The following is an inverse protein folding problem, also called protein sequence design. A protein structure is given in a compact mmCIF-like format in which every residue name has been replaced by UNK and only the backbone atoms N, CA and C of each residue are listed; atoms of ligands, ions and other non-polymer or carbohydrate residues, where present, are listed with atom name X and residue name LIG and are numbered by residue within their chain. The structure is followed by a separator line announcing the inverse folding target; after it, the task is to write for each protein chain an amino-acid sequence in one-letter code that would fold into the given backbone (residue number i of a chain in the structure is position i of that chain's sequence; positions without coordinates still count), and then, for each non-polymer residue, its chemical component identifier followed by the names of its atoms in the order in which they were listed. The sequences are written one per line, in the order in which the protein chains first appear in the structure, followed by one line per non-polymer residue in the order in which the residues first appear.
data_IF_413408696366
#
_entry.id   IF_413408696366
#
_cell.length_a   1.000
_cell.length_b   1.000
_cell.length_c   1.000
_cell.angle_alpha   90.00
_cell.angle_beta   90.00
_cell.angle_gamma   90.00
#
_symmetry.space_group_name_H-M   'P 1'
#
loop_
_entity.id
_entity.type
_entity.pdbx_description
1 polymer ?
#
# COMPACT_ATOMS: atom_id res chain seq x y z
N UNK A 1 -82.12 -0.36 5.56
CA UNK A 1 -80.88 0.04 5.70
C UNK A 1 -79.80 -0.87 6.68
N UNK A 2 -80.38 -2.49 7.02
CA UNK A 2 -79.57 -3.09 7.90
C UNK A 2 -79.05 -4.40 7.46
N UNK A 3 -78.76 -4.29 6.46
CA UNK A 3 -78.21 -6.06 5.31
C UNK A 3 -77.31 -5.65 4.52
N UNK A 4 -76.77 -4.14 4.24
CA UNK A 4 -75.48 -3.86 3.71
C UNK A 4 -74.25 -3.52 4.48
N UNK A 5 -74.71 -3.11 6.01
CA UNK A 5 -73.51 -2.86 6.96
C UNK A 5 -73.03 -4.40 7.31
N UNK A 6 -73.54 -5.72 6.91
CA UNK A 6 -73.18 -7.18 7.50
C UNK A 6 -71.90 -7.65 6.43
N UNK A 7 -72.22 -7.29 5.00
CA UNK A 7 -71.51 -7.26 4.26
C UNK A 7 -70.08 -6.61 3.60
N UNK A 8 -70.00 -5.19 4.32
CA UNK A 8 -68.61 -4.68 4.41
C UNK A 8 -67.66 -5.14 5.72
N UNK A 9 -68.27 -5.54 6.98
CA UNK A 9 -67.32 -6.51 8.08
C UNK A 9 -66.77 -8.02 7.19
N UNK A 10 -67.30 -8.33 6.55
CA UNK A 10 -66.91 -9.52 6.47
C UNK A 10 -65.89 -9.46 4.93
N UNK A 11 -65.64 -8.46 4.39
CA UNK A 11 -64.56 -8.12 3.69
C UNK A 11 -63.29 -7.53 4.21
N UNK A 12 -63.35 -7.06 4.86
CA UNK A 12 -62.55 -6.47 5.54
C UNK A 12 -62.31 -7.10 6.85
N UNK A 13 -62.36 -8.51 7.06
CA UNK A 13 -62.03 -9.41 8.00
C UNK A 13 -61.12 -10.31 6.90
N UNK A 14 -61.55 -10.46 5.81
CA UNK A 14 -60.47 -11.20 4.96
C UNK A 14 -58.82 -11.04 3.98
N UNK A 15 -59.06 -9.40 4.26
CA UNK A 15 -57.33 -8.92 3.80
C UNK A 15 -56.77 -9.09 4.86
N UNK A 16 -56.96 -9.17 6.37
CA UNK A 16 -56.19 -9.22 7.42
C UNK A 16 -55.43 -10.73 7.68
N UNK A 17 -55.30 -11.81 6.90
CA UNK A 17 -54.51 -12.84 6.93
C UNK A 17 -53.75 -13.20 5.90
N UNK A 18 -52.91 -12.21 5.06
CA UNK A 18 -52.12 -12.85 4.49
C UNK A 18 -50.77 -12.37 5.27
N UNK A 19 -50.72 -12.93 6.13
CA UNK A 19 -48.62 -13.03 6.65
C UNK A 19 -48.29 -13.60 5.60
N UNK A 20 -48.02 -12.97 4.59
CA UNK A 20 -46.44 -13.50 3.97
C UNK A 20 -45.69 -14.03 4.87
N UNK A 21 -45.66 -15.54 5.00
CA UNK A 21 -44.14 -16.35 5.27
C UNK A 21 -43.29 -16.12 4.69
N UNK A 22 -42.44 -15.35 5.05
CA UNK A 22 -40.97 -15.20 4.56
C UNK A 22 -40.44 -16.29 4.42
N UNK A 23 -40.20 -16.82 3.61
CA UNK A 23 -39.44 -18.08 3.22
C UNK A 23 -38.50 -18.16 3.77
N UNK A 24 -38.03 -19.46 4.78
CA UNK A 24 -36.99 -19.96 5.27
C UNK A 24 -35.41 -19.06 4.47
N UNK A 25 -34.72 -18.05 4.92
CA UNK A 25 -33.54 -17.64 4.46
C UNK A 25 -32.74 -18.88 4.12
N UNK A 26 -31.99 -19.32 2.91
CA UNK A 26 -30.80 -20.10 2.63
C UNK A 26 -29.49 -19.90 3.28
N UNK A 27 -28.77 -20.46 3.25
CA UNK A 27 -27.61 -21.20 3.36
C UNK A 27 -26.83 -19.39 3.03
N UNK A 28 -26.86 -19.02 1.80
CA UNK A 28 -25.97 -18.33 0.69
C UNK A 28 -26.45 -16.51 1.38
N UNK A 29 -27.65 -16.06 2.21
CA UNK A 29 -28.23 -15.62 2.72
C UNK A 29 -28.08 -15.31 4.15
N UNK A 30 -27.75 -16.39 5.43
CA UNK A 30 -27.54 -16.28 6.75
C UNK A 30 -25.94 -16.93 6.79
N UNK A 31 -24.97 -17.02 5.60
CA UNK A 31 -23.56 -17.79 6.32
C UNK A 31 -23.17 -16.04 6.20
N UNK A 32 -22.47 -15.56 7.49
CA UNK A 32 -21.29 -14.84 7.29
C UNK A 32 -19.68 -14.94 6.53
N UNK A 33 -19.82 -14.29 5.88
CA UNK A 33 -18.53 -13.98 5.31
C UNK A 33 -16.85 -14.43 5.87
N UNK A 34 -17.46 -13.90 7.59
CA UNK A 34 -16.53 -14.79 8.68
C UNK A 34 -16.64 -16.17 8.90
N UNK A 35 -17.43 -16.64 8.72
CA UNK A 35 -17.84 -18.37 8.59
C UNK A 35 -17.37 -19.03 7.40
N UNK A 36 -17.05 -18.21 6.21
CA UNK A 36 -17.41 -18.74 5.22
C UNK A 36 -15.99 -19.67 5.17
N UNK A 37 -15.94 -21.38 5.03
CA UNK A 37 -14.66 -21.58 4.92
C UNK A 37 -14.67 -22.89 3.47
N UNK A 38 -14.26 -21.83 2.60
CA UNK A 38 -14.40 -22.59 1.50
C UNK A 38 -12.84 -23.99 1.46
N UNK A 39 -13.31 -25.22 1.14
CA UNK A 39 -12.24 -26.27 0.45
C UNK A 39 -12.40 -26.46 -0.95
N UNK A 40 -10.68 -26.34 -1.52
CA UNK A 40 -10.69 -26.25 -2.62
C UNK A 40 -11.03 -27.77 -3.45
N UNK A 41 -12.15 -28.00 -4.13
CA UNK A 41 -12.28 -29.00 -5.21
C UNK A 41 -10.73 -29.13 -6.36
N UNK A 42 -9.73 -28.63 -5.74
CA UNK A 42 -8.90 -28.63 -7.18
C UNK A 42 -8.00 -29.39 -6.19
N UNK A 43 -7.11 -30.40 -6.55
CA UNK A 43 -6.16 -31.06 -6.35
C UNK A 43 -4.84 -31.11 -6.86
N UNK A 44 -4.28 -29.87 -6.31
CA UNK A 44 -3.10 -29.27 -7.09
C UNK A 44 -1.78 -30.37 -6.24
N UNK A 45 -0.73 -30.62 -6.75
CA UNK A 45 0.59 -31.03 -6.49
C UNK A 45 1.16 -30.17 -5.81
N UNK A 46 1.83 -30.66 -4.57
CA UNK A 46 2.27 -29.69 -3.60
C UNK A 46 3.47 -30.00 -4.19
N UNK A 47 4.36 -29.22 -4.26
CA UNK A 47 5.93 -29.13 -4.22
C UNK A 47 6.49 -28.12 -2.99
N UNK A 48 7.20 -28.72 -2.21
CA UNK A 48 7.68 -28.53 -0.96
C UNK A 48 9.62 -28.66 -1.37
N UNK A 49 9.77 -27.17 -1.31
CA UNK A 49 11.13 -26.81 -1.67
C UNK A 49 11.67 -26.55 0.05
N UNK A 50 12.53 -26.85 0.63
CA UNK A 50 13.12 -26.46 1.98
C UNK A 50 14.05 -25.25 1.61
N UNK A 51 14.88 -25.09 0.38
CA UNK A 51 15.79 -24.26 0.44
C UNK A 51 16.00 -23.09 -1.02
N UNK A 52 16.56 -22.41 -1.33
CA UNK A 52 15.84 -21.93 -2.31
C UNK A 52 17.71 -22.52 -3.15
N UNK A 53 17.83 -22.72 -4.31
CA UNK A 53 19.11 -23.03 -4.88
C UNK A 53 20.31 -22.34 -5.02
N UNK A 54 19.88 -21.28 -4.77
CA UNK A 54 21.12 -20.03 -5.13
C UNK A 54 20.80 -18.80 -3.41
N UNK A 55 21.91 -18.17 -3.09
CA UNK A 55 21.62 -17.54 -1.96
C UNK A 55 20.55 -16.05 -2.57
N UNK A 56 19.41 -16.06 -1.67
CA UNK A 56 18.42 -15.47 -1.53
C UNK A 56 18.83 -13.81 -1.96
N UNK A 57 18.81 -12.97 -1.95
CA UNK A 57 18.37 -11.67 -1.47
C UNK A 57 16.84 -11.22 -1.56
N UNK A 58 17.22 -10.47 -0.22
CA UNK A 58 15.45 -10.08 -0.81
C UNK A 58 15.28 -8.52 -0.49
N UNK A 59 14.66 -7.89 -2.11
CA UNK A 59 14.66 -6.79 -2.23
C UNK A 59 14.40 -5.69 -1.83
N UNK A 60 13.17 -6.36 -1.02
CA UNK A 60 12.50 -5.27 -0.41
C UNK A 60 11.62 -5.65 1.16
N UNK A 61 12.05 -5.09 1.82
CA UNK A 61 11.38 -5.19 3.76
C UNK A 61 11.74 -3.57 4.26
N UNK A 62 11.25 -4.03 5.24
CA UNK A 62 11.37 -2.45 6.22
C UNK A 62 11.47 -2.92 7.91
N UNK A 63 12.00 -1.42 8.09
CA UNK A 63 12.48 -1.45 9.84
C UNK A 63 11.19 -1.23 10.10
N UNK A 64 10.68 -2.89 10.50
CA UNK A 64 9.54 -3.34 11.42
C UNK A 64 10.07 -3.47 12.87
N UNK A 65 11.39 -3.62 12.81
CA UNK A 65 11.60 -3.93 14.66
C UNK A 65 11.67 -2.82 15.70
N UNK A 66 10.74 -3.32 16.71
CA UNK A 66 10.56 -2.35 17.98
C UNK A 66 12.03 -1.83 18.98
N UNK A 67 12.85 -3.31 18.98
CA UNK A 67 14.04 -3.33 19.52
C UNK A 67 15.04 -3.72 19.33
N UNK A 68 16.45 -3.29 19.50
CA UNK A 68 17.81 -3.82 18.43
C UNK A 68 17.78 -5.56 18.48
N UNK A 69 17.56 -6.35 19.50
CA UNK A 69 17.83 -7.32 19.89
C UNK A 69 16.30 -7.95 18.82
N UNK A 70 15.73 -7.34 18.27
CA UNK A 70 14.60 -8.22 17.26
C UNK A 70 15.78 -8.78 16.24
N UNK A 71 16.78 -7.80 15.57
CA UNK A 71 17.36 -7.94 14.65
C UNK A 71 18.35 -9.24 14.68
N UNK A 72 18.43 -9.62 15.72
CA UNK A 72 19.50 -11.48 16.07
C UNK A 72 18.27 -12.43 15.84
N UNK A 73 16.86 -11.83 16.23
CA UNK A 73 15.84 -13.15 15.48
C UNK A 73 15.84 -12.84 14.00
N UNK A 74 15.47 -11.93 14.01
CA UNK A 74 15.45 -11.77 11.73
C UNK A 74 16.66 -11.95 11.22
N UNK A 75 17.63 -12.00 11.83
CA UNK A 75 19.11 -13.02 11.25
C UNK A 75 19.01 -14.15 11.49
N UNK A 76 18.69 -14.65 12.19
CA UNK A 76 18.38 -16.00 12.20
C UNK A 76 17.42 -16.96 11.52
N UNK A 77 16.23 -15.98 11.31
CA UNK A 77 15.14 -16.53 10.18
C UNK A 77 15.99 -16.20 8.92
N UNK A 78 16.32 -15.17 8.52
CA UNK A 78 17.48 -15.24 7.22
C UNK A 78 18.17 -16.49 7.13
N UNK A 79 18.78 -17.04 7.91
CA UNK A 79 19.62 -18.16 8.12
C UNK A 79 18.94 -19.41 7.39
N UNK A 80 18.04 -19.68 8.48
CA UNK A 80 17.18 -20.42 8.18
C UNK A 80 16.68 -20.66 6.79
N UNK A 81 16.25 -19.74 6.18
CA UNK A 81 15.91 -19.00 4.85
C UNK A 81 16.62 -19.18 3.47
N UNK A 82 17.82 -19.29 4.09
CA UNK A 82 18.70 -19.04 2.95
C UNK A 82 18.70 -17.80 2.58
N UNK A 83 18.18 -16.76 2.94
CA UNK A 83 18.51 -15.26 2.51
C UNK A 83 19.48 -14.89 3.18
N UNK A 84 20.68 -14.28 1.99
CA UNK A 84 21.98 -13.60 2.27
C UNK A 84 22.11 -12.35 2.68
N UNK A 85 21.31 -11.69 1.82
CA UNK A 85 20.73 -9.87 2.56
C UNK A 85 19.58 -9.95 2.51
N UNK A 86 19.59 -8.74 2.68
CA UNK A 86 17.86 -8.08 3.03
C UNK A 86 18.33 -6.49 2.68
N UNK A 87 17.28 -5.87 1.54
CA UNK A 87 16.99 -4.62 1.44
C UNK A 87 16.05 -4.08 2.39
N UNK A 88 16.29 -2.58 3.52
CA UNK A 88 15.67 -2.30 3.83
C UNK A 88 14.76 -1.02 3.66
N UNK A 89 14.12 -1.01 2.94
CA UNK A 89 13.48 0.46 2.53
C UNK A 89 12.91 1.28 4.00
N UNK A 90 13.60 2.39 3.86
CA UNK A 90 13.59 3.23 5.00
C UNK A 90 11.86 4.28 4.07
N UNK A 91 10.62 3.48 4.68
CA UNK A 91 9.51 4.04 4.59
C UNK A 91 9.60 5.32 5.27
N UNK A 92 9.52 6.96 5.09
CA UNK A 92 9.82 7.74 5.20
C UNK A 92 9.01 8.46 6.15
N UNK A 93 9.65 7.88 7.43
CA UNK A 93 8.95 9.30 8.41
C UNK A 93 9.69 10.01 8.28
N UNK A 94 9.22 10.99 8.30
CA UNK A 94 10.11 12.52 8.21
C UNK A 94 9.79 12.89 10.04
N UNK A 95 11.48 12.52 10.41
CA UNK A 95 11.60 12.77 11.36
C UNK A 95 12.36 11.89 11.83
N UNK A 96 12.66 10.36 11.88
CA UNK A 96 13.95 9.32 11.54
C UNK A 96 14.94 9.80 11.12
N UNK A 97 16.18 10.17 11.60
CA UNK A 97 17.05 10.11 10.80
C UNK A 97 18.10 9.01 10.09
N UNK A 98 18.57 8.97 9.00
CA UNK A 98 18.60 7.43 8.07
C UNK A 98 19.97 6.56 9.46
N UNK A 99 20.87 8.02 9.71
CA UNK A 99 21.65 6.98 10.94
C UNK A 99 21.30 6.39 11.68
N UNK A 100 19.61 6.85 12.73
CA UNK A 100 19.30 6.23 13.21
C UNK A 100 18.69 4.71 13.03
N UNK A 101 17.93 4.58 11.41
CA UNK A 101 17.42 3.72 11.20
C UNK A 101 18.34 2.24 10.85
N UNK A 102 19.85 2.75 10.30
CA UNK A 102 21.44 1.82 10.62
C UNK A 102 21.74 1.42 11.35
N UNK A 103 21.12 2.36 12.80
CA UNK A 103 22.30 1.77 14.18
C UNK A 103 21.98 0.52 14.84
N UNK A 104 20.89 -0.35 14.45
CA UNK A 104 20.59 -0.63 14.90
C UNK A 104 21.34 -2.40 14.70
N UNK A 105 21.58 -2.07 13.36
CA UNK A 105 21.87 -3.43 11.91
C UNK A 105 23.33 -3.14 11.82
N UNK A 106 24.06 -2.35 12.85
CA UNK A 106 25.51 -2.08 12.43
C UNK A 106 26.40 -3.34 13.02
N UNK A 107 25.38 -4.48 13.41
CA UNK A 107 26.42 -5.17 13.73
C UNK A 107 26.40 -6.60 12.79
N UNK A 108 25.61 -6.46 11.92
CA UNK A 108 25.30 -7.52 11.15
C UNK A 108 26.47 -7.35 9.50
N UNK A 109 26.39 -5.93 9.42
CA UNK A 109 27.29 -5.51 8.27
C UNK A 109 26.92 -5.65 7.02
N UNK A 110 27.52 -6.48 6.21
CA UNK A 110 26.62 -6.86 4.76
C UNK A 110 25.61 -7.50 4.47
N UNK A 111 24.62 -8.50 6.00
CA UNK A 111 23.47 -8.46 5.37
C UNK A 111 22.27 -7.63 5.44
N UNK A 112 22.21 -6.49 5.39
CA UNK A 112 21.14 -5.32 5.31
C UNK A 112 21.74 -4.24 4.30
N UNK A 113 21.07 -4.29 3.47
CA UNK A 113 21.32 -2.68 3.08
C UNK A 113 20.07 -1.73 2.80
N UNK A 114 20.25 0.31 3.50
CA UNK A 114 19.28 0.74 3.50
C UNK A 114 18.87 1.61 2.58
N UNK A 115 18.26 1.62 1.88
CA UNK A 115 17.46 2.57 1.54
C UNK A 115 16.99 3.87 1.83
N UNK A 116 17.49 5.53 1.24
CA UNK A 116 16.73 6.45 1.90
C UNK A 116 15.35 7.01 1.70
N UNK A 117 14.77 7.55 1.94
CA UNK A 117 14.03 8.49 1.92
C UNK A 117 14.39 9.97 1.79
N UNK A 118 13.33 10.72 1.15
CA UNK A 118 13.82 12.16 1.17
C UNK A 118 13.37 13.03 1.67
N UNK A 119 13.85 14.04 2.05
CA UNK A 119 13.25 15.12 2.65
C UNK A 119 12.49 16.39 1.76
N UNK A 120 10.92 16.32 1.55
CA UNK A 120 10.29 16.87 0.77
C UNK A 120 9.98 18.34 1.30
N UNK A 121 9.88 18.58 2.14
CA UNK A 121 9.76 19.85 3.23
C UNK A 121 9.90 20.86 2.47
N UNK A 122 11.29 21.64 2.15
CA UNK A 122 11.44 22.84 1.54
C UNK A 122 10.46 22.51 -0.17
N UNK A 123 10.85 21.30 -0.78
CA UNK A 123 10.30 21.32 -2.42
C UNK A 123 9.10 21.16 -2.02
N UNK A 124 8.04 21.09 -1.27
CA UNK A 124 6.22 21.36 -0.88
C UNK A 124 6.23 22.88 -0.61
N UNK A 125 7.35 23.13 -0.10
CA UNK A 125 7.03 24.52 0.64
C UNK A 125 7.62 25.89 -0.70
N UNK A 126 8.41 25.76 -1.40
CA UNK A 126 8.72 27.04 -2.33
C UNK A 126 9.37 26.27 -3.58
N UNK A 127 8.86 24.74 -3.62
CA UNK A 127 9.79 24.58 -4.85
C UNK A 127 11.16 24.29 -5.52
N UNK A 128 11.93 24.49 -4.11
CA UNK A 128 13.01 24.28 -4.18
C UNK A 128 13.82 23.00 -3.89
N UNK A 129 14.75 21.83 -4.79
CA UNK A 129 14.92 20.94 -4.88
C UNK A 129 15.90 20.50 -3.98
N UNK A 130 17.29 21.91 -3.68
CA UNK A 130 17.99 22.06 -2.91
C UNK A 130 18.84 21.13 -1.91
N UNK A 131 17.23 21.12 -0.64
CA UNK A 131 17.53 20.15 0.72
C UNK A 131 17.36 18.52 0.23
N UNK A 132 16.48 18.34 -0.84
CA UNK A 132 16.08 17.10 -0.98
C UNK A 132 17.64 16.78 -1.63
N UNK A 133 18.50 17.28 -2.49
CA UNK A 133 19.56 16.61 -2.72
C UNK A 133 20.96 16.56 -2.10
N UNK A 134 20.58 17.57 -0.97
CA UNK A 134 21.52 17.76 -0.03
C UNK A 134 21.35 16.33 1.07
N UNK A 135 20.07 16.41 1.67
CA UNK A 135 19.73 15.21 2.25
C UNK A 135 20.30 14.08 1.39
N UNK A 136 19.95 13.14 0.31
CA UNK A 136 20.10 12.75 -0.51
C UNK A 136 21.95 12.15 -0.60
N UNK A 137 22.94 13.42 -1.21
CA UNK A 137 24.07 13.15 -0.97
C UNK A 137 24.81 12.83 0.63
N UNK A 138 23.96 13.12 1.56
CA UNK A 138 24.59 12.52 2.61
C UNK A 138 23.50 11.56 2.97
N UNK A 139 22.60 11.22 2.95
CA UNK A 139 22.40 9.46 2.93
C UNK A 139 23.61 8.61 1.86
N UNK A 140 23.79 8.94 0.67
CA UNK A 140 24.28 8.48 0.14
C UNK A 140 26.00 7.96 0.91
N UNK A 141 26.72 9.31 0.91
CA UNK A 141 27.55 8.85 2.30
C UNK A 141 27.70 8.48 3.42
N UNK A 142 26.95 8.09 3.60
CA UNK A 142 26.72 7.28 5.03
C UNK A 142 26.44 5.45 4.71
N UNK A 143 26.39 5.33 3.04
CA UNK A 143 25.73 3.82 2.33
C UNK A 143 24.70 3.85 2.59
N UNK A 144 24.02 4.68 2.22
CA UNK A 144 22.47 3.93 1.24
C UNK A 144 21.96 3.69 -0.22
N UNK A 145 21.88 2.94 -0.51
CA UNK A 145 21.90 2.37 -1.70
C UNK A 145 21.03 2.22 -2.76
N UNK A 146 20.40 3.68 -2.50
CA UNK A 146 19.19 3.51 -3.41
C UNK A 146 18.09 4.57 -2.38
N UNK A 147 16.59 4.85 -3.12
CA UNK A 147 15.88 5.89 -2.67
C UNK A 147 14.66 4.95 -2.64
N UNK A 148 13.95 5.40 -1.75
CA UNK A 148 12.27 4.08 -1.42
C UNK A 148 12.68 3.75 0.10
N UNK A 149 11.60 3.41 0.33
CA UNK A 149 9.83 3.02 -0.84
C UNK A 149 9.46 4.58 -0.82
N UNK A 150 9.22 5.42 -1.67
CA UNK A 150 8.26 5.93 -2.40
C UNK A 150 6.96 5.85 -2.66
N UNK A 151 5.46 6.05 -2.13
CA UNK A 151 4.27 6.01 -2.37
C UNK A 151 3.97 7.09 -2.84
N UNK A 152 3.06 6.92 -4.17
CA UNK A 152 2.11 7.53 -4.70
C UNK A 152 1.25 6.87 -5.26
N UNK A 153 -0.49 7.18 -4.33
CA UNK A 153 -1.59 6.54 -5.08
C UNK A 153 -2.08 7.37 -5.28
N UNK A 154 -1.67 8.38 -6.32
CA UNK A 154 -2.59 9.13 -6.86
C UNK A 154 -3.51 10.42 -6.50
N UNK A 155 -2.96 11.07 -5.12
CA UNK A 155 -3.48 11.99 -3.79
C UNK A 155 -2.31 13.11 -4.69
N UNK A 156 -0.85 12.96 -4.40
CA UNK A 156 0.04 13.78 -4.82
C UNK A 156 0.84 13.67 -3.74
N UNK A 157 0.89 13.09 -2.85
CA UNK A 157 1.75 12.45 -2.01
C UNK A 157 2.70 11.42 -1.97
N UNK A 158 4.05 11.69 -2.58
CA UNK A 158 4.81 10.76 -2.66
C UNK A 158 5.31 9.96 -2.07
N UNK A 159 4.55 9.97 -0.69
CA UNK A 159 4.72 9.31 0.88
C UNK A 159 3.78 8.39 1.03
N UNK A 160 4.57 7.51 1.43
CA UNK A 160 3.58 6.77 2.17
C UNK A 160 2.36 6.91 2.76
N UNK A 161 2.08 8.08 3.74
CA UNK A 161 1.38 8.90 4.39
C UNK A 161 1.14 10.33 4.17
N UNK A 162 -0.12 10.84 4.22
CA UNK A 162 -0.09 12.18 3.91
C UNK A 162 0.54 12.83 4.74
N UNK A 163 1.33 13.66 3.44
CA UNK A 163 1.71 15.26 4.23
C UNK A 163 1.02 16.55 4.18
N UNK A 164 0.94 17.47 5.01
CA UNK A 164 0.59 18.64 4.21
C UNK A 164 1.53 18.77 3.04
N UNK A 165 0.83 19.00 1.65
CA UNK A 165 1.56 19.08 0.51
C UNK A 165 1.21 18.64 -0.67
N UNK A 166 -0.12 18.02 -0.34
CA UNK A 166 -0.76 17.35 -2.12
C UNK A 166 -0.62 17.96 -2.99
N UNK A 167 -0.40 17.01 -4.17
CA UNK A 167 0.08 17.57 -5.60
C UNK A 167 1.35 17.19 -6.48
N UNK A 168 1.79 16.68 -5.13
CA UNK A 168 3.92 15.92 -5.45
C UNK A 168 3.50 14.29 -6.58
N UNK A 169 3.70 14.41 -7.85
CA UNK A 169 3.30 13.21 -8.56
C UNK A 169 5.23 13.28 -9.10
N UNK A 170 5.17 11.89 -9.46
CA UNK A 170 6.54 11.25 -9.43
C UNK A 170 6.98 12.10 -11.19
N UNK A 171 6.44 12.72 -11.64
CA UNK A 171 7.23 13.14 -12.66
C UNK A 171 6.62 14.76 -12.52
N UNK A 172 6.65 15.12 -11.17
CA UNK A 172 6.44 16.62 -11.11
C UNK A 172 7.75 17.41 -11.56
N UNK A 173 7.73 18.61 -12.21
CA UNK A 173 9.24 18.95 -13.05
C UNK A 173 10.26 19.17 -11.60
N UNK A 174 9.73 19.53 -10.47
CA UNK A 174 10.39 20.41 -9.59
C UNK A 174 11.54 19.02 -9.06
N UNK A 175 11.06 17.97 -8.82
CA UNK A 175 11.88 16.46 -9.19
C UNK A 175 12.88 16.49 -9.87
N UNK A 176 12.77 16.89 -11.08
CA UNK A 176 13.85 16.92 -11.87
C UNK A 176 15.69 16.70 -11.64
N UNK A 177 15.84 17.58 -11.08
CA UNK A 177 17.17 17.54 -10.50
C UNK A 177 17.45 16.72 -9.26
N UNK A 178 16.54 16.45 -8.49
CA UNK A 178 16.05 14.90 -7.51
C UNK A 178 16.82 13.81 -8.53
N UNK A 179 16.09 13.59 -9.55
CA UNK A 179 16.14 12.01 -10.35
C UNK A 179 17.91 12.35 -10.97
N UNK A 180 18.05 13.50 -11.47
CA UNK A 180 19.10 13.76 -12.15
C UNK A 180 20.38 13.22 -11.55
N UNK A 181 20.58 13.74 -9.73
CA UNK A 181 21.23 13.34 -8.70
C UNK A 181 21.09 11.90 -8.41
N UNK A 182 20.18 11.38 -8.35
CA UNK A 182 19.81 9.88 -7.90
C UNK A 182 21.12 9.25 -9.07
N UNK A 183 20.52 10.13 -10.46
CA UNK A 183 21.50 8.91 -11.47
C UNK A 183 22.64 8.86 -11.55
N UNK A 184 23.40 10.34 -10.99
CA UNK A 184 24.91 10.95 -10.74
C UNK A 184 25.31 9.66 -9.93
N UNK A 185 24.75 9.66 -8.85
CA UNK A 185 24.93 8.59 -7.64
C UNK A 185 24.91 7.17 -7.52
N UNK A 186 24.32 6.94 -8.95
CA UNK A 186 23.94 5.44 -8.96
C UNK A 186 23.35 4.50 -8.07
N UNK A 187 22.10 5.46 -7.11
CA UNK A 187 20.69 5.08 -6.53
C UNK A 187 19.60 5.02 -7.63
N UNK A 188 19.50 3.64 -7.64
CA UNK A 188 17.86 3.79 -7.98
C UNK A 188 16.59 4.12 -7.18
N UNK A 189 15.88 4.20 -7.33
CA UNK A 189 14.52 4.71 -7.40
C UNK A 189 13.36 3.55 -6.86
N UNK A 190 12.50 2.93 -5.87
CA UNK A 190 11.73 2.14 -5.38
C UNK A 190 10.67 3.12 -5.20
N UNK A 191 9.39 2.66 -6.03
CA UNK A 191 7.92 3.38 -5.94
C UNK A 191 7.19 2.45 -5.81
N UNK A 192 6.38 2.66 -4.34
CA UNK A 192 4.70 1.89 -4.56
C UNK A 192 3.89 2.96 -5.49
N UNK A 193 3.27 2.08 -6.87
CA UNK A 193 2.49 2.87 -7.39
C UNK A 193 1.66 2.58 -7.56
N UNK A 194 0.62 3.60 -7.01
CA UNK A 194 -1.49 3.33 -6.65
C UNK A 194 -0.91 1.97 -5.68
N UNK A 195 -2.87 2.01 -5.63
CA UNK A 195 -3.09 0.42 -4.65
C UNK A 195 -4.06 -0.40 -6.04
N UNK A 196 -4.46 -1.41 -5.35
CA UNK A 196 -5.33 -1.64 -5.96
C UNK A 196 -6.54 -1.29 -6.62
N UNK A 197 -7.08 -1.76 -8.38
CA UNK A 197 -7.63 -0.65 -8.79
C UNK A 197 -8.99 -0.70 -7.95
N UNK A 198 -9.80 -1.60 -7.07
CA UNK A 198 -10.77 -1.61 -6.66
C UNK A 198 -10.66 -0.47 -5.37
N UNK A 199 -9.90 0.00 -4.74
CA UNK A 199 -9.49 0.57 -3.32
C UNK A 199 -9.65 2.43 -4.05
N UNK A 200 -9.88 2.61 -5.53
CA UNK A 200 -10.16 3.70 -6.62
C UNK A 200 -11.76 3.35 -6.68
N UNK A 201 -12.50 2.28 -6.52
CA UNK A 201 -13.85 2.46 -6.85
C UNK A 201 -14.83 2.87 -5.72
N UNK A 202 -16.14 3.58 -6.42
CA UNK A 202 -16.98 3.66 -5.29
C UNK A 202 -17.46 2.65 -3.99
N UNK A 203 -17.10 2.34 -3.07
CA UNK A 203 -17.23 1.65 -1.77
C UNK A 203 -18.76 1.14 -1.57
N UNK A 204 -19.07 0.03 -2.60
CA UNK A 204 -20.52 -0.35 -2.05
C UNK A 204 -20.95 -1.77 -2.34
N UNK A 205 -21.56 -2.36 -2.30
CA UNK A 205 -22.10 -3.65 -2.79
C UNK A 205 -21.34 -4.26 -4.48
N UNK A 206 -21.30 -3.42 -4.99
CA UNK A 206 -20.59 -4.06 -6.60
C UNK A 206 -19.06 -3.71 -5.92
N UNK A 207 -18.41 -3.36 -5.12
CA UNK A 207 -16.99 -3.56 -5.20
C UNK A 207 -16.21 -4.70 -4.30
N UNK A 208 -15.59 -5.89 -5.43
CA UNK A 208 -15.03 -6.84 -5.27
C UNK A 208 -14.25 -6.87 -3.95
N UNK A 209 -13.71 -5.46 -4.03
CA UNK A 209 -12.25 -5.51 -2.86
C UNK A 209 -13.09 -4.78 -1.69
N UNK A 210 -14.35 -4.64 -1.08
CA UNK A 210 -15.21 -3.90 -0.03
C UNK A 210 -15.10 -4.45 1.52
N UNK A 211 -14.56 -5.78 1.63
CA UNK A 211 -14.08 -6.16 2.62
C UNK A 211 -13.12 -5.28 3.23
N UNK A 212 -11.69 -4.78 2.34
CA UNK A 212 -10.53 -4.43 2.72
C UNK A 212 -10.46 -2.65 2.55
N UNK A 213 -11.54 -2.13 1.33
CA UNK A 213 -11.88 -0.92 1.20
C UNK A 213 -12.04 -0.24 2.12
N UNK A 214 -13.02 -0.79 2.70
CA UNK A 214 -13.59 -0.55 4.25
C UNK A 214 -13.23 0.26 5.33
N UNK A 215 -11.72 -0.21 5.35
CA UNK A 215 -10.70 0.25 6.28
C UNK A 215 -9.76 0.59 5.22
N UNK A 216 -9.61 0.97 4.18
CA UNK A 216 -8.44 1.71 3.53
C UNK A 216 -9.12 1.75 1.89
N UNK A 217 -9.07 2.82 1.64
CA UNK A 217 -9.41 3.30 0.11
C UNK A 217 -8.78 4.66 0.02
N UNK A 218 -8.66 5.00 -1.28
CA UNK A 218 -8.40 6.04 -2.09
C UNK A 218 -9.67 6.87 -2.50
N UNK A 219 -9.39 8.35 -1.66
CA UNK A 219 -10.40 9.16 -1.88
C UNK A 219 -10.08 9.91 -3.05
N UNK A 220 -11.15 9.73 -4.28
CA UNK A 220 -10.66 9.79 -5.56
C UNK A 220 -11.99 11.25 -5.52
N UNK A 221 -12.73 11.99 -4.70
CA UNK A 221 -13.34 12.83 -4.46
C UNK A 221 -12.53 14.46 -4.28
N UNK A 222 -10.78 13.94 -3.57
CA UNK A 222 -10.36 14.99 -3.19
C UNK A 222 -9.62 15.38 -4.68
N UNK A 223 -9.57 16.94 -4.24
CA UNK A 223 -9.17 17.94 -5.53
C UNK A 223 -7.86 17.61 -6.56
N UNK A 224 -6.85 17.10 -5.74
CA UNK A 224 -6.26 16.80 -6.21
C UNK A 224 -5.39 15.64 -6.78
N UNK A 225 -6.42 14.61 -6.33
CA UNK A 225 -6.12 13.24 -6.55
C UNK A 225 -6.69 13.00 -8.51
N UNK A 226 -5.45 12.54 -8.93
CA UNK A 226 -5.50 11.96 -10.09
C UNK A 226 -6.51 10.42 -10.35
N UNK A 227 -6.62 9.68 -9.92
CA UNK A 227 -7.66 8.59 -9.85
C UNK A 227 -6.58 7.41 -10.13
N UNK A 228 -6.77 6.28 -10.48
CA UNK A 228 -6.10 5.44 -10.67
C UNK A 228 -5.21 5.63 -12.78
N UNK A 229 -5.96 5.80 -13.81
CA UNK A 229 -5.68 6.16 -14.80
C UNK A 229 -4.62 7.06 -14.74
N UNK A 230 -4.74 8.57 -14.04
CA UNK A 230 -4.09 9.45 -14.14
C UNK A 230 -2.71 9.09 -13.51
N UNK A 231 -2.88 8.63 -12.18
CA UNK A 231 -1.20 8.12 -11.72
C UNK A 231 -0.42 7.34 -12.23
N UNK A 232 -1.17 6.20 -13.28
CA UNK A 232 -0.31 5.35 -14.32
C UNK A 232 -0.06 6.22 -15.15
N UNK A 233 -0.33 7.58 -15.36
CA UNK A 233 -0.01 8.31 -16.81
C UNK A 233 0.91 8.99 -16.27
N UNK A 234 1.53 9.24 -14.95
CA UNK A 234 2.40 10.33 -14.35
C UNK A 234 3.78 9.44 -14.33
N UNK A 235 3.74 8.18 -14.29
CA UNK A 235 4.35 6.77 -13.92
C UNK A 235 5.14 6.61 -15.13
N UNK A 236 4.32 6.54 -16.07
CA UNK A 236 4.63 6.55 -17.74
C UNK A 236 5.50 7.54 -17.98
N UNK A 237 5.10 8.70 -17.87
CA UNK A 237 6.14 9.93 -18.36
C UNK A 237 7.27 10.47 -17.33
N UNK A 238 7.49 10.15 -16.37
CA UNK A 238 8.40 9.86 -15.55
C UNK A 238 9.54 8.66 -15.90
N UNK A 239 9.22 7.36 -16.31
CA UNK A 239 10.06 6.26 -16.88
C UNK A 239 10.49 6.84 -18.59
N UNK A 240 9.60 7.46 -19.36
CA UNK A 240 9.76 8.10 -20.12
C UNK A 240 11.39 9.41 -20.16
N UNK A 241 10.57 10.06 -19.50
CA UNK A 241 11.85 11.70 -18.97
C UNK A 241 13.25 10.99 -18.52
N UNK A 242 13.29 9.61 -17.76
CA UNK A 242 14.63 9.43 -17.26
C UNK A 242 14.86 8.20 -18.06
N UNK A 243 15.55 7.62 -19.11
CA UNK A 243 15.83 6.43 -19.90
C UNK A 243 16.77 6.09 -18.81
N UNK A 244 16.82 4.80 -18.43
CA UNK A 244 18.05 4.34 -17.73
C UNK A 244 19.77 4.32 -19.04
#
# INVERSE_FOLDING_TARGET
MKRIFIYCAAALALVSCCKTQEQPKGITETLLLNDFRPVSVNNIPQTFVEKAKYPVIDMHSHDYIAAPEEVDAWVEAMDACGIQETHIMHCSWIGKPFEEVMAPYAKYGDRFRFWCSLDYTQLLKDGTPDECIAYLEKCHEMGAVGVGEMGDKGQGDLYARPTEGYGLHIDDPRLKPVWAKCAELKMPINIHVGEPYWMYLPQDATNDGLPNGAVWHVDTTAADCLGYEGLMATFENALRENPA
#
